data_IF_887470111791
#
_entry.id   IF_887470111791
#
_cell.length_a   1.000
_cell.length_b   1.000
_cell.length_c   1.000
_cell.angle_alpha   90.00
_cell.angle_beta   90.00
_cell.angle_gamma   90.00
#
_symmetry.space_group_name_H-M   'P 1'
#
loop_
_entity.id
_entity.type
_entity.pdbx_description
1 polymer ?
#
# COMPACT_ATOMS: atom_id res chain seq x y z
N UNK A 1 -45.06 0.05 18.95
CA UNK A 1 -45.56 -1.15 19.73
C UNK A 1 -44.31 -2.23 18.80
N UNK A 2 -43.07 -1.93 19.79
CA UNK A 2 -42.52 -2.95 20.59
C UNK A 2 -42.12 -4.30 20.08
N UNK A 3 -40.74 -4.89 19.67
CA UNK A 3 -39.28 -4.71 20.84
C UNK A 3 -38.05 -5.29 19.58
N UNK A 4 -37.42 -5.48 20.02
CA UNK A 4 -36.61 -5.76 21.11
C UNK A 4 -35.24 -5.54 20.55
N UNK A 5 -33.66 -4.52 21.35
CA UNK A 5 -32.74 -4.67 21.12
C UNK A 5 -32.16 -6.25 21.58
N UNK A 6 -31.38 -7.01 21.36
CA UNK A 6 -30.53 -7.35 22.14
C UNK A 6 -28.88 -6.97 21.98
N UNK A 7 -28.17 -6.48 22.40
CA UNK A 7 -26.86 -6.93 23.72
C UNK A 7 -25.47 -7.46 22.69
N UNK A 8 -24.56 -6.62 22.71
CA UNK A 8 -23.68 -6.20 23.30
C UNK A 8 -23.20 -7.55 24.61
N UNK A 9 -21.86 -8.08 23.98
CA UNK A 9 -20.45 -8.37 25.03
C UNK A 9 -20.72 -10.11 25.40
N UNK A 10 -20.48 -10.90 25.08
CA UNK A 10 -19.98 -11.89 26.00
C UNK A 10 -18.48 -12.89 25.24
N UNK A 11 -17.87 -13.32 25.72
CA UNK A 11 -16.76 -13.29 26.99
C UNK A 11 -15.84 -13.54 27.16
N UNK A 12 -14.64 -13.55 27.45
CA UNK A 12 -12.98 -13.49 27.93
C UNK A 12 -13.22 -15.50 28.82
N UNK A 13 -12.70 -16.21 27.79
CA UNK A 13 -12.74 -17.60 28.46
C UNK A 13 -11.43 -18.14 27.53
N UNK A 14 -10.58 -18.46 27.31
CA UNK A 14 -9.46 -19.89 28.22
C UNK A 14 -8.22 -19.65 28.08
N UNK A 15 -7.57 -19.37 28.73
CA UNK A 15 -6.01 -19.98 29.42
C UNK A 15 -6.48 -21.41 29.77
N UNK A 16 -5.81 -22.27 29.16
CA UNK A 16 -5.47 -23.53 29.75
C UNK A 16 -4.08 -23.93 29.63
N UNK A 17 -3.16 -23.43 30.23
CA UNK A 17 -2.97 -24.85 31.40
C UNK A 17 -1.83 -25.72 30.67
N UNK A 18 -0.25 -25.65 30.88
CA UNK A 18 1.11 -26.11 30.75
C UNK A 18 0.71 -27.41 31.59
N UNK A 19 1.24 -28.10 30.99
CA UNK A 19 1.81 -30.01 31.37
C UNK A 19 2.89 -30.21 30.68
N UNK A 20 3.75 -30.50 31.91
CA UNK A 20 4.97 -30.97 32.05
C UNK A 20 4.73 -32.36 32.41
N UNK A 21 5.81 -33.14 31.56
CA UNK A 21 5.86 -34.74 31.79
C UNK A 21 7.66 -34.89 32.02
N UNK A 22 7.63 -34.26 33.15
CA UNK A 22 9.77 -35.16 33.44
C UNK A 22 8.87 -36.93 33.34
N UNK A 23 9.86 -37.58 32.60
CA UNK A 23 10.13 -39.14 32.50
C UNK A 23 11.17 -39.33 32.81
N UNK A 24 11.69 -39.45 34.02
CA UNK A 24 12.84 -40.78 34.76
C UNK A 24 12.39 -42.08 33.82
N UNK A 25 13.07 -42.76 33.30
CA UNK A 25 14.18 -43.95 33.37
C UNK A 25 15.50 -44.43 33.97
N UNK A 26 15.06 -44.61 34.78
CA UNK A 26 16.41 -45.72 35.55
C UNK A 26 16.25 -46.69 35.64
N UNK A 27 17.18 -47.82 34.97
CA UNK A 27 18.03 -49.33 35.26
C UNK A 27 18.58 -49.18 34.43
N UNK A 28 20.30 -50.10 34.72
CA UNK A 28 21.05 -50.50 35.73
C UNK A 28 21.73 -51.23 35.50
N UNK A 29 22.57 -50.98 35.41
CA UNK A 29 23.60 -52.42 35.61
C UNK A 29 25.35 -51.71 35.41
N UNK A 30 26.38 -52.07 36.35
CA UNK A 30 27.56 -52.62 36.63
C UNK A 30 28.46 -50.93 36.26
N UNK A 31 29.24 -50.86 37.20
CA UNK A 31 29.97 -49.93 37.56
C UNK A 31 31.76 -51.27 37.28
N UNK A 32 32.52 -50.61 36.68
CA UNK A 32 33.83 -50.86 36.99
C UNK A 32 34.89 -50.01 35.46
N UNK A 33 35.75 -49.39 36.45
CA UNK A 33 37.26 -48.86 36.15
C UNK A 33 37.49 -47.90 34.63
N UNK A 34 37.97 -46.98 34.81
CA UNK A 34 38.48 -46.17 33.77
C UNK A 34 38.60 -44.36 33.50
N UNK A 35 39.61 -44.06 34.48
CA UNK A 35 39.78 -42.68 34.05
C UNK A 35 40.57 -42.56 32.52
N UNK A 36 39.67 -41.56 32.23
CA UNK A 36 40.42 -41.26 30.41
C UNK A 36 39.42 -40.15 30.22
N UNK A 37 39.26 -39.11 30.19
CA UNK A 37 39.98 -37.78 29.19
C UNK A 37 39.32 -37.55 28.11
N UNK A 38 38.31 -37.16 28.27
CA UNK A 38 37.80 -35.50 26.91
C UNK A 38 36.36 -34.90 27.87
N UNK A 39 36.81 -33.99 28.10
CA UNK A 39 35.77 -32.71 28.42
C UNK A 39 35.50 -32.10 26.90
N UNK A 40 34.29 -33.19 25.94
CA UNK A 40 33.80 -32.80 24.94
C UNK A 40 32.74 -31.62 25.00
N UNK A 41 33.53 -30.26 25.24
CA UNK A 41 32.22 -29.67 25.10
C UNK A 41 32.11 -29.42 23.64
N UNK A 42 30.40 -29.76 23.53
CA UNK A 42 29.84 -29.65 22.62
C UNK A 42 29.92 -27.85 22.44
N UNK A 43 30.68 -27.47 21.80
CA UNK A 43 30.33 -26.41 20.58
C UNK A 43 28.60 -26.78 20.28
N UNK A 44 27.40 -26.14 20.88
CA UNK A 44 26.47 -25.80 19.90
C UNK A 44 26.83 -25.13 18.76
N UNK A 45 27.00 -25.81 17.48
CA UNK A 45 27.04 -25.10 16.40
C UNK A 45 26.11 -24.32 16.33
N UNK A 46 26.72 -22.77 16.34
CA UNK A 46 25.78 -21.80 16.23
C UNK A 46 25.45 -22.11 14.80
N UNK A 47 23.87 -22.05 14.56
CA UNK A 47 23.12 -22.30 13.46
C UNK A 47 23.30 -21.29 12.96
N UNK A 48 24.21 -20.44 12.32
CA UNK A 48 24.32 -19.50 11.29
C UNK A 48 23.43 -20.16 10.02
N UNK A 49 22.29 -19.30 10.14
CA UNK A 49 21.20 -19.46 8.81
C UNK A 49 21.96 -18.25 8.46
N UNK A 50 23.09 -18.87 7.07
CA UNK A 50 23.20 -17.89 5.90
C UNK A 50 22.25 -17.03 5.60
N UNK A 51 22.09 -16.09 6.23
CA UNK A 51 20.59 -15.26 5.56
C UNK A 51 21.72 -14.45 4.45
N UNK A 52 21.47 -14.98 3.11
CA UNK A 52 21.62 -14.38 1.77
C UNK A 52 21.17 -12.92 1.84
N UNK A 53 22.15 -12.09 1.95
CA UNK A 53 22.04 -10.37 2.32
C UNK A 53 20.99 -10.37 1.12
N UNK A 54 22.03 -10.99 -0.22
CA UNK A 54 21.53 -10.43 -1.49
C UNK A 54 19.55 -10.81 -1.53
N UNK A 55 18.89 -11.43 -0.50
CA UNK A 55 17.38 -11.93 -0.88
C UNK A 55 16.79 -10.85 -0.43
N UNK A 56 17.23 -10.65 0.75
CA UNK A 56 16.61 -9.32 1.78
C UNK A 56 16.82 -7.99 1.21
N UNK A 57 17.60 -7.58 0.66
CA UNK A 57 17.71 -6.39 0.12
C UNK A 57 17.32 -6.22 -1.31
N UNK A 58 16.97 -7.42 -2.33
CA UNK A 58 15.88 -7.58 -3.41
C UNK A 58 14.44 -7.09 -2.62
N UNK A 59 14.46 -7.87 -1.80
CA UNK A 59 13.32 -7.94 -1.56
C UNK A 59 12.58 -6.36 -0.43
N UNK A 60 13.45 -5.92 0.06
CA UNK A 60 13.20 -4.35 0.48
C UNK A 60 12.97 -3.23 -0.25
N UNK A 61 13.76 -3.33 -1.46
CA UNK A 61 13.31 -2.24 -2.44
C UNK A 61 12.33 -2.38 -3.24
N UNK A 62 12.04 -4.09 -3.38
CA UNK A 62 10.32 -3.89 -4.01
C UNK A 62 9.05 -3.58 -3.14
N UNK A 63 9.65 -3.24 -1.56
CA UNK A 63 8.24 -3.15 -0.77
C UNK A 63 8.54 -1.25 -0.63
N UNK A 64 9.79 -0.87 -0.82
CA UNK A 64 10.06 0.55 -1.27
C UNK A 64 9.48 0.97 -2.32
N UNK A 65 9.82 0.13 -3.83
CA UNK A 65 8.95 0.77 -4.84
C UNK A 65 7.71 0.26 -5.07
N UNK A 66 6.64 -0.32 -4.13
CA UNK A 66 5.48 -0.35 -3.94
C UNK A 66 4.47 0.72 -3.21
N UNK A 67 5.60 0.73 -1.75
CA UNK A 67 5.37 2.44 -1.21
C UNK A 67 5.35 3.37 -2.04
N UNK A 68 6.27 3.82 -2.98
CA UNK A 68 6.20 4.58 -3.72
C UNK A 68 5.23 4.99 -4.56
N UNK A 69 5.37 3.77 -5.03
CA UNK A 69 3.67 3.44 -6.44
C UNK A 69 2.39 4.19 -5.68
N UNK A 70 2.23 3.52 -4.50
CA UNK A 70 0.97 4.29 -3.88
C UNK A 70 1.12 5.79 -3.03
N UNK A 71 1.85 6.17 -2.90
CA UNK A 71 1.90 7.44 -2.51
C UNK A 71 1.98 8.13 -3.84
N UNK A 72 2.87 7.88 -4.90
CA UNK A 72 2.31 8.60 -6.24
C UNK A 72 1.30 8.51 -6.53
N UNK A 73 0.44 7.40 -6.51
CA UNK A 73 -0.72 7.16 -7.18
C UNK A 73 -1.86 8.14 -6.08
N UNK A 74 -1.76 7.95 -4.81
CA UNK A 74 -2.60 8.99 -3.53
C UNK A 74 -1.98 10.79 -4.09
N UNK A 75 -0.68 10.93 -4.21
CA UNK A 75 -0.71 12.56 -4.82
C UNK A 75 -1.38 13.18 -6.19
N UNK A 76 -1.68 11.84 -6.67
CA UNK A 76 -2.23 12.00 -8.23
C UNK A 76 -3.85 12.05 -7.84
N UNK A 77 -4.11 11.34 -7.72
CA UNK A 77 -5.32 11.56 -7.08
C UNK A 77 -5.88 13.05 -6.46
N UNK A 78 -4.79 13.11 -5.49
CA UNK A 78 -5.48 14.67 -4.78
C UNK A 78 -4.95 15.67 -5.96
N UNK A 79 -4.15 16.00 -6.67
CA UNK A 79 -3.69 16.64 -7.98
C UNK A 79 -5.33 16.69 -8.86
N UNK A 80 -5.92 15.40 -9.21
CA UNK A 80 -6.74 15.23 -9.82
C UNK A 80 -7.85 16.01 -9.92
N UNK A 81 -8.32 15.27 -8.32
CA UNK A 81 -9.30 16.17 -7.51
C UNK A 81 -9.46 17.64 -7.58
N UNK A 82 -7.94 18.09 -7.39
CA UNK A 82 -7.99 19.83 -7.44
C UNK A 82 -8.02 20.16 -9.27
N UNK A 83 -7.48 19.65 -9.86
CA UNK A 83 -7.50 19.78 -11.37
C UNK A 83 -9.32 19.90 -11.61
N UNK A 84 -10.05 18.93 -11.36
CA UNK A 84 -11.52 18.83 -11.39
C UNK A 84 -12.28 19.96 -10.95
N UNK A 85 -11.58 20.49 -9.65
CA UNK A 85 -12.22 21.64 -9.20
C UNK A 85 -12.22 23.15 -9.96
N UNK A 86 -10.98 23.05 -10.42
CA UNK A 86 -10.45 24.15 -11.36
C UNK A 86 -11.23 24.32 -12.66
N UNK A 87 -11.44 23.02 -13.02
CA UNK A 87 -11.77 22.62 -14.59
C UNK A 87 -13.18 23.03 -14.41
N UNK A 88 -14.09 22.62 -12.90
CA UNK A 88 -15.41 22.93 -12.66
C UNK A 88 -15.74 24.14 -13.10
N UNK A 89 -14.86 25.15 -12.62
CA UNK A 89 -15.10 26.71 -12.44
C UNK A 89 -14.78 27.24 -13.72
N UNK A 90 -13.76 27.28 -14.77
CA UNK A 90 -13.44 27.90 -16.10
C UNK A 90 -14.87 26.76 -16.92
N UNK A 91 -15.31 25.87 -16.49
CA UNK A 91 -16.51 25.63 -17.21
C UNK A 91 -18.06 26.48 -16.86
N UNK A 92 -18.04 26.86 -15.42
CA UNK A 92 -18.89 27.61 -15.29
C UNK A 92 -18.85 29.02 -15.91
N UNK A 93 -17.25 29.41 -16.19
CA UNK A 93 -16.94 31.37 -16.43
C UNK A 93 -17.57 31.05 -17.93
N UNK A 94 -17.35 29.44 -19.02
CA UNK A 94 -17.54 29.59 -20.67
C UNK A 94 -18.77 29.76 -20.16
N UNK A 95 -19.76 28.77 -19.77
CA UNK A 95 -21.00 28.48 -19.85
C UNK A 95 -21.86 30.16 -19.13
N UNK A 96 -20.98 30.29 -18.66
CA UNK A 96 -21.60 32.35 -18.13
C UNK A 96 -21.43 32.74 -19.22
N UNK A 97 -20.29 33.10 -20.41
CA UNK A 97 -19.89 33.69 -21.44
C UNK A 97 -20.89 33.21 -22.90
N UNK A 98 -21.07 32.15 -22.67
CA UNK A 98 -22.04 31.43 -23.67
C UNK A 98 -23.60 32.38 -23.54
N UNK A 99 -24.13 32.22 -22.16
CA UNK A 99 -25.49 32.51 -22.49
C UNK A 99 -25.32 34.80 -22.07
N UNK A 100 -24.47 34.91 -22.34
CA UNK A 100 -24.14 36.08 -22.28
C UNK A 100 -24.09 36.61 -23.82
N UNK A 101 -23.82 35.59 -24.30
CA UNK A 101 -23.82 35.57 -25.82
C UNK A 101 -25.21 35.67 -26.50
N UNK A 102 -26.19 36.63 -26.70
CA UNK A 102 -27.26 36.54 -26.65
C UNK A 102 -28.38 36.56 -28.34
N UNK A 103 -27.35 37.76 -28.85
CA UNK A 103 -27.46 38.43 -30.22
C UNK A 103 -26.53 39.21 -30.73
N UNK A 104 -26.57 39.15 -32.16
CA UNK A 104 -25.27 39.22 -33.21
C UNK A 104 -25.25 38.28 -34.02
N UNK A 105 -24.92 38.63 -35.39
CA UNK A 105 -24.68 37.61 -36.49
C UNK A 105 -24.09 36.27 -36.50
N UNK A 106 -23.19 36.32 -35.84
CA UNK A 106 -22.05 35.50 -35.04
C UNK A 106 -22.51 34.71 -34.01
N UNK A 107 -23.58 35.02 -33.06
CA UNK A 107 -24.05 34.49 -31.64
C UNK A 107 -24.68 33.03 -31.92
N UNK A 108 -25.08 32.76 -33.26
CA UNK A 108 -25.42 31.54 -33.14
C UNK A 108 -24.09 30.28 -32.90
N UNK A 109 -23.27 30.56 -33.95
CA UNK A 109 -22.37 30.00 -34.43
C UNK A 109 -21.17 30.35 -33.22
N UNK A 110 -20.55 31.30 -32.52
CA UNK A 110 -20.00 31.13 -31.17
C UNK A 110 -20.76 30.16 -30.11
N UNK A 111 -21.58 30.38 -30.02
CA UNK A 111 -22.37 29.77 -28.42
C UNK A 111 -22.18 28.41 -29.15
N UNK A 112 -22.31 27.87 -30.35
CA UNK A 112 -21.72 26.26 -30.64
C UNK A 112 -20.46 25.95 -30.98
N UNK A 113 -19.40 27.05 -30.95
CA UNK A 113 -18.41 26.60 -31.06
C UNK A 113 -17.69 26.36 -29.58
N UNK A 114 -18.33 27.46 -28.42
CA UNK A 114 -18.33 27.40 -26.96
C UNK A 114 -18.75 26.03 -26.53
N UNK A 115 -19.98 25.84 -27.00
CA UNK A 115 -20.21 24.15 -27.27
C UNK A 115 -19.22 22.77 -27.25
N UNK A 116 -18.71 23.12 -28.38
CA UNK A 116 -17.89 22.26 -29.04
C UNK A 116 -16.22 22.24 -27.91
N UNK A 117 -16.16 23.44 -27.84
CA UNK A 117 -14.63 23.50 -26.83
C UNK A 117 -14.97 23.02 -25.37
N UNK A 118 -15.93 23.10 -24.55
CA UNK A 118 -16.46 22.42 -23.05
C UNK A 118 -16.74 21.43 -23.51
N UNK A 119 -16.84 20.69 -24.74
CA UNK A 119 -17.62 18.88 -24.89
C UNK A 119 -15.91 18.33 -25.17
N UNK A 120 -15.15 19.07 -25.73
CA UNK A 120 -13.59 18.62 -26.00
C UNK A 120 -12.69 18.82 -24.47
N UNK A 121 -13.26 20.01 -24.24
CA UNK A 121 -11.87 20.41 -22.60
C UNK A 121 -12.67 18.94 -21.60
N UNK A 122 -13.68 18.49 -21.53
CA UNK A 122 -13.96 17.54 -21.07
C UNK A 122 -13.72 16.22 -21.09
N UNK A 123 -13.74 16.02 -22.28
CA UNK A 123 -13.24 14.51 -22.79
C UNK A 123 -11.77 14.63 -22.82
N UNK A 124 -10.89 15.30 -22.93
CA UNK A 124 -9.33 15.69 -22.90
C UNK A 124 -8.92 15.52 -21.50
N UNK A 125 -9.58 15.90 -20.50
CA UNK A 125 -9.16 16.29 -19.01
C UNK A 125 -9.53 14.37 -18.64
N UNK A 126 -10.92 14.09 -19.11
CA UNK A 126 -10.96 12.98 -18.43
C UNK A 126 -9.80 11.71 -19.07
N UNK A 127 -9.51 12.11 -20.28
CA UNK A 127 -8.72 11.09 -20.95
C UNK A 127 -7.03 10.96 -20.26
N UNK A 128 -6.76 12.15 -19.75
CA UNK A 128 -5.67 12.41 -19.19
C UNK A 128 -5.64 11.87 -18.09
N UNK A 129 -6.49 12.21 -17.41
CA UNK A 129 -6.89 11.62 -15.74
C UNK A 129 -6.93 10.19 -15.74
N UNK A 130 -7.56 9.33 -16.52
CA UNK A 130 -7.76 7.96 -16.88
C UNK A 130 -6.80 7.39 -17.33
N UNK A 131 -5.58 8.02 -18.15
CA UNK A 131 -4.49 7.38 -18.71
C UNK A 131 -3.35 7.52 -17.50
N UNK A 132 -3.07 8.85 -17.09
CA UNK A 132 -2.21 9.10 -15.88
C UNK A 132 -2.45 7.79 -14.93
N UNK A 133 -3.64 7.83 -13.91
CA UNK A 133 -4.00 6.87 -13.50
C UNK A 133 -3.78 5.32 -13.89
N UNK A 134 -3.73 4.90 -15.01
CA UNK A 134 -3.96 3.51 -15.49
C UNK A 134 -2.47 2.95 -15.70
N UNK A 135 -1.54 4.19 -15.86
CA UNK A 135 0.08 3.79 -15.72
C UNK A 135 0.23 3.74 -14.62
N UNK A 136 0.00 4.19 -13.50
CA UNK A 136 0.57 4.10 -12.49
C UNK A 136 -0.11 2.47 -12.02
N UNK A 137 -1.44 2.42 -12.07
CA UNK A 137 -2.43 1.19 -11.23
C UNK A 137 -1.52 -0.31 -12.41
N UNK A 138 -1.28 0.26 -13.38
CA UNK A 138 -0.37 -1.12 -14.15
C UNK A 138 0.88 -1.27 -13.56
N UNK A 139 1.31 -0.28 -13.38
CA UNK A 139 2.97 -0.80 -12.86
C UNK A 139 2.88 -1.03 -11.24
N UNK A 140 1.94 -0.55 -10.30
CA UNK A 140 1.43 -1.02 -9.36
C UNK A 140 1.22 -2.85 -9.05
N UNK A 141 0.04 -3.33 -9.63
CA UNK A 141 -0.29 -4.00 -10.27
C UNK A 141 0.54 -5.56 -10.36
N UNK A 142 1.57 -5.04 -11.41
CA UNK A 142 2.71 -5.63 -12.04
C UNK A 142 3.42 -6.17 -10.76
N UNK A 143 4.17 -4.99 -10.05
CA UNK A 143 5.05 -5.54 -8.77
C UNK A 143 4.45 -6.19 -7.82
N UNK A 144 2.75 -6.11 -7.32
CA UNK A 144 1.86 -6.84 -6.26
C UNK A 144 2.20 -8.47 -6.84
N UNK A 145 1.46 -8.28 -8.28
CA UNK A 145 1.56 -10.02 -8.88
C UNK A 145 3.09 -10.84 -8.78
N UNK A 146 4.11 -9.53 -8.99
CA UNK A 146 4.94 -10.70 -9.23
C UNK A 146 5.54 -11.11 -7.45
N UNK A 147 5.01 -10.08 -6.77
CA UNK A 147 5.33 -10.19 -5.19
C UNK A 147 4.83 -11.36 -5.01
N UNK A 148 3.32 -11.94 -5.28
CA UNK A 148 2.70 -12.96 -4.79
C UNK A 148 2.83 -14.31 -5.36
N UNK A 149 3.77 -13.75 -6.91
CA UNK A 149 4.29 -15.07 -7.58
C UNK A 149 5.68 -15.59 -6.48
N UNK A 150 6.45 -15.05 -6.34
CA UNK A 150 7.27 -15.38 -5.43
C UNK A 150 6.99 -15.97 -3.84
N UNK A 151 6.06 -14.99 -3.59
CA UNK A 151 5.34 -15.96 -2.16
C UNK A 151 5.04 -17.32 -2.52
N UNK A 152 4.11 -17.27 -3.35
CA UNK A 152 3.49 -18.93 -3.91
C UNK A 152 4.78 -19.88 -4.28
N UNK A 153 5.72 -19.28 -4.91
CA UNK A 153 6.93 -20.38 -5.27
C UNK A 153 8.11 -20.81 -3.82
N UNK A 154 7.93 -20.07 -2.86
CA UNK A 154 8.43 -20.22 -1.52
C UNK A 154 7.39 -21.06 -0.60
N UNK A 155 6.42 -20.92 -0.38
CA UNK A 155 5.46 -21.95 -0.01
C UNK A 155 5.05 -22.85 -0.70
N UNK A 156 5.47 -23.52 -2.29
CA UNK A 156 5.52 -24.32 -2.82
C UNK A 156 6.76 -25.18 -2.59
N UNK A 157 8.04 -24.40 -2.15
CA UNK A 157 9.28 -25.34 -2.12
C UNK A 157 8.91 -25.80 -0.35
N UNK A 158 7.82 -25.63 0.30
CA UNK A 158 8.01 -26.00 1.87
C UNK A 158 8.62 -24.86 2.76
N UNK A 159 9.22 -23.97 2.51
CA UNK A 159 9.86 -22.92 3.22
C UNK A 159 8.79 -22.53 4.01
N UNK A 160 8.96 -22.55 5.56
CA UNK A 160 7.98 -21.77 6.33
C UNK A 160 7.52 -20.24 6.39
N UNK A 161 7.09 -19.47 6.48
CA UNK A 161 6.15 -18.52 6.32
C UNK A 161 6.89 -17.70 7.64
N UNK A 162 6.52 -18.61 8.95
CA UNK A 162 7.23 -17.95 10.30
C UNK A 162 8.78 -17.75 10.47
N UNK A 163 9.94 -17.90 9.19
CA UNK A 163 11.32 -17.29 9.42
C UNK A 163 11.28 -15.86 8.37
N UNK A 164 9.90 -15.47 7.87
CA UNK A 164 9.42 -14.30 7.05
C UNK A 164 8.78 -12.64 8.44
N UNK A 165 9.90 -12.59 9.17
CA UNK A 165 10.02 -11.08 9.40
C UNK A 165 9.38 -9.90 8.45
N UNK A 166 8.14 -10.42 8.18
CA UNK A 166 7.47 -8.90 7.84
C UNK A 166 7.23 -8.40 8.60
N UNK A 167 8.42 -7.31 8.91
CA UNK A 167 8.55 -6.02 9.71
C UNK A 167 7.76 -4.90 9.28
N UNK A 168 7.09 -4.30 10.21
CA UNK A 168 6.04 -3.59 10.52
C UNK A 168 5.75 -2.44 9.72
N UNK A 169 3.93 -2.60 9.13
CA UNK A 169 3.54 -1.50 7.84
C UNK A 169 3.69 -0.12 9.19
N UNK A 170 4.43 0.67 8.50
CA UNK A 170 4.60 2.01 8.91
C UNK A 170 3.58 2.93 8.52
N UNK A 171 2.10 2.67 9.06
CA UNK A 171 1.15 3.81 9.01
C UNK A 171 2.59 5.49 9.31
N UNK A 172 3.49 5.57 8.42
CA UNK A 172 3.65 7.02 8.34
C UNK A 172 2.93 7.66 7.50
N UNK A 173 1.37 8.04 8.17
CA UNK A 173 0.21 8.54 7.85
C UNK A 173 0.63 10.23 7.89
N UNK A 174 1.61 11.09 8.45
CA UNK A 174 2.03 12.08 8.39
C UNK A 174 2.97 12.64 6.97
N UNK A 175 2.60 12.52 6.11
CA UNK A 175 3.53 13.52 4.93
C UNK A 175 1.94 14.58 5.13
N UNK A 176 1.80 15.35 6.68
CA UNK A 176 1.50 16.93 6.27
C UNK A 176 2.10 17.48 4.49
N UNK A 177 1.31 17.65 3.85
CA UNK A 177 1.86 18.61 2.45
C UNK A 177 2.26 20.01 3.24
N UNK A 178 3.33 20.02 3.41
CA UNK A 178 4.00 21.61 3.43
C UNK A 178 3.26 22.80 2.92
N UNK A 179 2.55 24.05 3.64
CA UNK A 179 2.43 25.60 3.45
C UNK A 179 2.29 25.58 2.14
N UNK A 180 4.37 25.60 2.23
CA UNK A 180 5.09 26.05 0.93
C UNK A 180 4.85 25.53 -0.42
N UNK A 181 4.67 24.37 -0.41
CA UNK A 181 4.38 23.24 -1.64
C UNK A 181 2.76 23.82 -1.93
N UNK A 182 2.05 23.89 -1.16
CA UNK A 182 1.01 24.39 -1.95
C UNK A 182 0.37 26.38 -2.49
N UNK A 183 1.30 26.67 -1.86
CA UNK A 183 1.50 28.14 -2.14
C UNK A 183 2.20 28.27 -3.34
N UNK A 184 3.51 26.99 -4.03
CA UNK A 184 3.77 26.98 -4.46
C UNK A 184 3.55 26.69 -6.15
N UNK A 185 2.39 25.94 -5.54
CA UNK A 185 1.15 25.54 -6.84
C UNK A 185 0.31 26.16 -6.91
N UNK A 186 -0.18 27.28 -6.43
CA UNK A 186 -0.69 28.46 -6.78
C UNK A 186 -0.32 29.68 -7.14
N UNK A 187 0.99 29.75 -7.45
CA UNK A 187 1.73 31.16 -7.04
C UNK A 187 1.23 31.81 -8.50
N UNK A 188 1.09 30.89 -9.51
CA UNK A 188 1.09 31.26 -11.06
C UNK A 188 -0.35 31.25 -11.55
N UNK A 189 -1.01 31.53 -10.01
CA UNK A 189 -2.61 31.85 -10.57
C UNK A 189 -3.00 32.46 -9.49
N UNK A 190 -1.82 33.64 -8.60
CA UNK A 190 -2.12 35.11 -8.11
C UNK A 190 -1.33 36.02 -8.19
N UNK A 191 -0.84 36.09 -9.56
CA UNK A 191 -0.14 37.46 -10.55
C UNK A 191 -1.24 38.08 -11.26
#
# INVERSE_FOLDING_TARGET
MANRRLAKSHRMARKKKRKTAKRSSADGSTARAGAGKATRKQKMAEARVRVVDGVATKQKSWFEDIESLKRQKSKLLKQQAAERMVLKEHMRDLEARKDRIRRGETARMERRELAKYMRQLKQEQQVKHASELSNVEAELKRLMDERDKVRAARVAAGMNEEDADWEDVGDADDEDVDEDELQRMFAHLTM
#
